data_IF_953963421217
#
_entry.id   IF_953963421217
#
_cell.length_a   1.000
_cell.length_b   1.000
_cell.length_c   1.000
_cell.angle_alpha   90.00
_cell.angle_beta   90.00
_cell.angle_gamma   90.00
#
_symmetry.space_group_name_H-M   'P 1'
#
loop_
_entity.id
_entity.type
_entity.pdbx_description
1 polymer ?
#
# COMPACT_ATOMS: atom_id res chain seq x y z
N UNK A 1 -21.94 -10.12 8.67
CA UNK A 1 -21.86 -8.79 8.78
C UNK A 1 -20.55 -8.18 9.12
N UNK A 2 -20.24 -8.70 10.22
CA UNK A 2 -18.87 -7.50 10.99
C UNK A 2 -17.40 -7.22 9.86
N UNK A 3 -17.44 -8.80 9.23
CA UNK A 3 -16.37 -9.29 8.43
C UNK A 3 -16.60 -8.25 7.39
N UNK A 4 -17.89 -7.85 6.81
CA UNK A 4 -17.54 -7.36 5.50
C UNK A 4 -17.52 -5.67 5.84
N UNK A 5 -17.88 -5.35 7.14
CA UNK A 5 -17.69 -3.97 7.62
C UNK A 5 -16.17 -3.58 7.52
N UNK A 6 -15.56 -4.32 8.35
CA UNK A 6 -14.07 -4.71 8.53
C UNK A 6 -13.46 -4.20 7.20
N UNK A 7 -14.17 -5.46 5.85
CA UNK A 7 -13.76 -5.06 4.38
C UNK A 7 -13.59 -4.24 3.93
N UNK A 8 -14.91 -3.34 4.28
CA UNK A 8 -15.11 -2.31 3.56
C UNK A 8 -14.35 -0.81 3.89
N UNK A 9 -14.31 -0.82 5.47
CA UNK A 9 -13.55 0.05 6.14
C UNK A 9 -11.83 -0.08 5.58
N UNK A 10 -11.34 -1.17 5.06
CA UNK A 10 -10.19 -1.61 4.67
C UNK A 10 -9.94 -1.21 3.31
N UNK A 11 -11.05 -1.27 2.46
CA UNK A 11 -11.02 -0.54 1.17
C UNK A 11 -11.01 1.08 1.19
N UNK A 12 -11.82 1.44 2.13
CA UNK A 12 -11.95 2.93 1.98
C UNK A 12 -10.72 3.87 2.30
N UNK A 13 -10.07 2.65 3.21
CA UNK A 13 -8.70 4.14 3.97
C UNK A 13 -7.86 2.95 2.98
N UNK A 14 -7.88 2.11 1.96
CA UNK A 14 -6.89 1.50 1.03
C UNK A 14 -5.60 2.28 0.80
N UNK A 15 -4.40 2.88 1.51
CA UNK A 15 -3.41 3.65 1.04
C UNK A 15 -2.85 2.97 0.18
N UNK A 16 -2.56 3.47 -1.05
CA UNK A 16 -1.57 3.13 -2.01
C UNK A 16 -0.52 4.09 -2.24
N UNK A 17 -0.64 4.91 -1.49
CA UNK A 17 0.93 5.98 -1.16
C UNK A 17 2.33 5.61 -0.96
N UNK A 18 3.25 5.20 -2.39
CA UNK A 18 4.71 4.91 -1.86
C UNK A 18 5.23 6.32 -0.97
N UNK A 19 5.95 6.15 0.35
CA UNK A 19 6.51 6.47 0.95
C UNK A 19 8.15 6.32 0.29
N UNK A 20 8.50 7.97 0.24
CA UNK A 20 10.01 8.17 0.20
C UNK A 20 11.10 7.52 1.06
N UNK A 21 12.25 6.59 0.52
CA UNK A 21 13.11 6.82 1.88
C UNK A 21 13.99 7.32 1.87
N UNK A 22 14.09 8.18 2.82
CA UNK A 22 15.15 9.32 2.99
C UNK A 22 16.51 9.23 3.74
N UNK A 23 17.70 9.68 2.98
CA UNK A 23 19.34 8.59 3.45
C UNK A 23 19.17 9.89 4.35
N UNK A 24 19.54 9.39 6.21
CA UNK A 24 19.64 10.09 7.04
C UNK A 24 21.06 10.24 7.23
N UNK A 25 21.91 11.05 6.40
CA UNK A 25 23.50 11.71 6.11
C UNK A 25 24.26 10.41 5.50
N UNK A 26 25.54 10.58 5.66
CA UNK A 26 26.28 9.85 4.99
C UNK A 26 27.15 8.55 5.30
N UNK A 27 26.13 8.28 6.54
CA UNK A 27 26.58 6.88 7.19
C UNK A 27 26.42 5.55 7.16
N UNK A 28 25.91 5.57 5.64
CA UNK A 28 25.68 4.06 4.73
C UNK A 28 24.46 3.09 5.24
N UNK A 29 24.01 3.64 6.00
CA UNK A 29 22.77 3.39 6.34
C UNK A 29 21.17 2.54 5.30
N UNK A 30 21.12 2.12 5.43
CA UNK A 30 19.80 1.75 4.48
C UNK A 30 18.66 2.69 4.64
N UNK A 31 17.98 3.04 3.55
CA UNK A 31 16.90 3.77 3.12
C UNK A 31 15.85 3.63 4.42
N UNK A 32 15.25 4.41 4.94
CA UNK A 32 13.96 3.98 5.88
C UNK A 32 13.02 5.34 5.30
N UNK A 33 11.82 4.46 5.55
CA UNK A 33 10.62 5.06 4.92
C UNK A 33 10.06 5.33 6.76
N UNK A 34 10.13 7.12 7.23
CA UNK A 34 9.48 7.99 7.81
C UNK A 34 8.11 8.35 8.64
N UNK A 35 7.27 7.72 7.44
CA UNK A 35 5.75 8.23 7.38
C UNK A 35 5.55 9.92 7.60
N UNK A 36 6.57 10.66 8.21
CA UNK A 36 6.38 12.16 7.39
C UNK A 36 6.16 12.67 6.81
N UNK A 37 5.01 13.95 6.38
CA UNK A 37 4.96 14.99 5.20
C UNK A 37 4.44 14.44 3.84
N UNK A 38 3.79 13.19 4.21
CA UNK A 38 3.00 12.36 3.07
C UNK A 38 1.95 12.47 2.88
N UNK A 39 1.11 13.10 1.88
CA UNK A 39 -0.16 13.65 1.79
C UNK A 39 -1.09 12.08 1.07
N UNK A 40 -1.94 11.80 2.21
CA UNK A 40 -2.63 10.79 1.97
C UNK A 40 -3.70 10.96 1.72
N UNK A 41 -4.61 10.39 -0.01
CA UNK A 41 -5.93 10.58 -0.56
C UNK A 41 -6.54 9.76 -0.37
N UNK A 42 -8.18 9.80 -0.25
CA UNK A 42 -8.76 8.27 -0.74
C UNK A 42 -8.92 8.00 -2.34
N UNK A 43 -9.11 6.74 -2.60
CA UNK A 43 -8.80 6.00 -3.48
C UNK A 43 -9.90 5.33 -4.24
N UNK A 44 -9.72 5.25 -5.78
CA UNK A 44 -11.01 4.58 -6.43
C UNK A 44 -10.65 3.00 -6.11
N UNK A 45 -11.14 2.45 -5.22
CA UNK A 45 -10.96 1.01 -5.30
C UNK A 45 -10.83 0.10 -6.14
N UNK A 46 -11.88 0.21 -7.08
CA UNK A 46 -11.64 -0.58 -8.27
C UNK A 46 -10.39 -0.17 -9.35
N UNK A 47 -10.32 0.73 -9.31
CA UNK A 47 -8.53 1.16 -9.62
C UNK A 47 -7.68 0.62 -9.28
N UNK A 48 -7.57 0.81 -7.81
CA UNK A 48 -6.71 -0.20 -6.98
C UNK A 48 -6.59 -1.15 -7.22
N UNK A 49 -7.76 -2.62 -7.04
CA UNK A 49 -7.92 -3.93 -7.64
C UNK A 49 -7.42 -4.19 -9.23
N UNK A 50 -7.61 -2.84 -10.20
CA UNK A 50 -7.81 -3.51 -11.17
C UNK A 50 -6.14 -3.24 -11.81
N UNK A 51 -5.29 -2.28 -11.20
CA UNK A 51 -4.01 -2.15 -11.30
C UNK A 51 -3.57 -3.46 -10.55
N UNK A 52 -3.39 -3.56 -9.05
CA UNK A 52 -2.90 -4.89 -8.40
C UNK A 52 -3.65 -6.15 -8.94
N UNK A 53 -4.41 -7.07 -10.01
CA UNK A 53 -4.49 -7.78 -10.70
C UNK A 53 -3.91 -7.74 -12.07
N UNK A 54 -3.76 -6.86 -12.51
CA UNK A 54 -2.40 -6.53 -13.80
C UNK A 54 -1.16 -6.83 -13.65
N UNK A 55 -0.90 -6.53 -11.87
CA UNK A 55 0.53 -6.32 -12.12
C UNK A 55 1.17 -6.86 -10.87
N UNK A 56 0.04 -7.82 -10.05
CA UNK A 56 0.72 -8.68 -9.07
C UNK A 56 2.22 -9.66 -9.60
N UNK A 57 2.79 -10.13 -8.84
CA UNK A 57 3.97 -11.14 -9.26
C UNK A 57 2.95 -12.23 -9.27
N UNK A 58 3.26 -13.29 -10.26
CA UNK A 58 3.02 -14.31 -10.74
C UNK A 58 3.54 -15.16 -9.42
N UNK A 59 3.05 -16.02 -8.25
CA UNK A 59 3.46 -16.55 -7.70
C UNK A 59 2.48 -17.20 -7.89
N UNK A 60 3.04 -18.77 -7.43
CA UNK A 60 2.61 -20.36 -7.20
C UNK A 60 1.56 -19.99 -5.83
N UNK A 61 1.73 -19.56 -4.95
CA UNK A 61 1.08 -19.89 -4.06
C UNK A 61 -0.36 -18.70 -3.95
N UNK A 62 -1.68 -19.58 -3.65
CA UNK A 62 -2.47 -18.90 -3.72
C UNK A 62 -2.84 -18.61 -1.92
N UNK A 63 -2.83 -17.15 -1.90
CA UNK A 63 -2.65 -16.15 -1.33
C UNK A 63 -3.47 -14.80 -1.41
N UNK A 64 -4.06 -14.33 -0.42
CA UNK A 64 -4.39 -13.12 -0.71
C UNK A 64 -3.60 -11.94 -1.86
N UNK A 65 -3.64 -11.99 -2.35
CA UNK A 65 -2.46 -11.56 -3.96
C UNK A 65 -1.77 -12.34 -4.35
#
# INVERSE_FOLDING_TARGET
HCFDFLRQSLMCVADTTIEPARYRGSDGKVPTAHGWGVEHQCKDWDGVWKWTMKHHAHDNRTGIL
#
